data_IF_625030860887
#
_entry.id   IF_625030860887
#
_cell.length_a   1.000
_cell.length_b   1.000
_cell.length_c   1.000
_cell.angle_alpha   90.00
_cell.angle_beta   90.00
_cell.angle_gamma   90.00
#
_symmetry.space_group_name_H-M   'P 1'
#
loop_
_entity.id
_entity.type
_entity.pdbx_description
1 polymer ?
#
# COMPACT_ATOMS: atom_id res chain seq x y z
N UNK A 1 1.64 30.81 -18.26
CA UNK A 1 1.77 30.02 -16.99
C UNK A 1 0.81 30.27 -15.90
N UNK A 2 -0.26 29.32 -15.39
CA UNK A 2 -1.04 29.15 -14.22
C UNK A 2 0.15 28.98 -12.69
N UNK A 3 0.03 30.13 -12.26
CA UNK A 3 0.61 29.89 -10.82
C UNK A 3 0.02 29.14 -9.73
N UNK A 4 0.45 27.82 -9.26
CA UNK A 4 -0.02 27.38 -8.36
C UNK A 4 -0.58 28.20 -7.48
N UNK A 5 -1.60 28.00 -6.64
CA UNK A 5 -1.88 28.80 -5.19
C UNK A 5 -2.77 27.80 -4.60
N UNK A 6 -2.20 27.68 -2.91
CA UNK A 6 -2.64 27.25 -1.99
C UNK A 6 -3.91 27.13 -1.28
N UNK A 7 -4.33 28.37 -1.88
CA UNK A 7 -6.11 28.77 -1.37
C UNK A 7 -6.98 28.08 -2.76
N UNK A 8 -6.74 27.40 -3.66
CA UNK A 8 -7.56 26.88 -4.58
C UNK A 8 -8.07 25.24 -3.94
N UNK A 9 -7.30 24.79 -2.61
CA UNK A 9 -7.47 23.68 -2.04
C UNK A 9 -8.43 24.00 -0.63
N UNK A 10 -9.62 24.35 -0.73
CA UNK A 10 -11.11 24.35 0.33
C UNK A 10 -10.19 22.52 0.96
N UNK A 11 -9.67 22.63 1.97
CA UNK A 11 -9.20 21.40 3.16
C UNK A 11 -10.39 21.17 3.49
N UNK A 12 -11.28 19.62 3.04
CA UNK A 12 -12.68 19.52 3.18
C UNK A 12 -12.39 19.30 4.77
N UNK A 13 -13.15 19.73 5.66
CA UNK A 13 -13.44 19.13 7.25
C UNK A 13 -13.53 17.77 7.21
N UNK A 14 -11.84 17.37 7.67
CA UNK A 14 -11.79 15.95 7.54
C UNK A 14 -12.81 15.00 8.30
N UNK A 15 -13.82 14.77 7.42
CA UNK A 15 -15.22 14.06 7.87
C UNK A 15 -14.49 12.73 8.59
N UNK A 16 -15.03 12.54 10.16
CA UNK A 16 -14.65 11.75 10.86
C UNK A 16 -14.12 10.58 10.33
N UNK A 17 -12.83 10.45 10.47
CA UNK A 17 -12.39 9.34 10.30
C UNK A 17 -12.75 8.12 10.45
N UNK A 18 -13.50 7.16 9.66
CA UNK A 18 -14.74 6.05 9.84
C UNK A 18 -13.02 5.03 10.30
N UNK A 19 -12.93 5.22 11.57
CA UNK A 19 -11.71 4.63 12.18
C UNK A 19 -11.84 3.02 12.28
N UNK A 20 -11.00 2.55 10.85
CA UNK A 20 -11.00 1.47 10.68
C UNK A 20 -10.64 -0.06 11.90
N UNK A 21 -11.50 -0.23 12.31
CA UNK A 21 -11.51 -1.29 13.13
C UNK A 21 -11.65 -3.06 12.68
N UNK A 22 -10.73 -3.70 12.80
CA UNK A 22 -10.32 -5.13 12.68
C UNK A 22 -12.20 -5.26 12.68
N UNK A 23 -12.21 -6.47 11.51
CA UNK A 23 -14.00 -7.41 11.70
C UNK A 23 -14.26 -7.77 13.20
N UNK A 24 -13.60 -8.41 13.85
CA UNK A 24 -14.18 -8.88 15.00
C UNK A 24 -14.41 -7.81 16.14
N UNK A 25 -13.76 -6.55 15.50
CA UNK A 25 -13.89 -5.07 16.86
C UNK A 25 -15.32 -4.89 16.31
N UNK A 26 -16.04 -4.58 15.23
CA UNK A 26 -16.67 -4.11 14.66
C UNK A 26 -18.30 -4.79 14.63
N UNK A 27 -18.20 -6.32 14.71
CA UNK A 27 -18.74 -7.58 15.00
C UNK A 27 -18.80 -7.59 16.41
N UNK A 28 -18.37 -7.06 17.27
CA UNK A 28 -18.08 -7.64 18.85
C UNK A 28 -19.23 -6.46 20.00
N UNK A 29 -19.49 -6.88 21.11
CA UNK A 29 -20.09 -6.10 21.78
C UNK A 29 -19.20 -4.95 22.31
N UNK A 30 -19.60 -3.64 23.15
CA UNK A 30 -19.44 -2.15 23.23
C UNK A 30 -17.68 -2.74 24.55
N UNK A 31 -18.09 -3.45 24.80
CA UNK A 31 -16.79 -4.10 26.29
C UNK A 31 -15.68 -4.25 25.17
N UNK A 32 -16.11 -4.85 23.77
CA UNK A 32 -14.77 -5.45 23.22
C UNK A 32 -14.03 -3.98 22.52
N UNK A 33 -14.86 -3.17 22.14
CA UNK A 33 -14.80 -1.78 21.57
C UNK A 33 -13.75 -1.44 22.49
N UNK A 34 -14.04 -0.85 23.42
CA UNK A 34 -13.36 -0.19 25.06
C UNK A 34 -12.41 -0.72 25.17
N UNK A 35 -12.07 -2.26 25.15
CA UNK A 35 -11.14 -3.18 25.65
C UNK A 35 -10.02 -2.46 24.24
N UNK A 36 -10.27 -2.63 23.21
CA UNK A 36 -9.72 -2.48 22.15
C UNK A 36 -9.06 -1.19 22.26
N UNK A 37 -9.73 -0.23 21.99
CA UNK A 37 -9.08 0.82 22.60
C UNK A 37 -8.41 1.72 23.31
N UNK A 38 -8.59 1.09 24.65
CA UNK A 38 -7.31 0.61 25.42
C UNK A 38 -6.36 0.27 25.28
N UNK A 39 -6.34 -0.83 24.40
CA UNK A 39 -5.04 -1.65 24.00
C UNK A 39 -4.00 -0.73 23.24
N UNK A 40 -4.94 0.12 22.30
CA UNK A 40 -4.41 1.15 20.98
C UNK A 40 -3.82 1.82 21.73
N UNK A 41 -4.24 2.63 22.89
CA UNK A 41 -4.16 3.42 23.50
C UNK A 41 -2.81 3.72 24.45
N UNK A 42 -2.78 2.34 25.05
CA UNK A 42 -1.28 2.01 26.05
C UNK A 42 -0.39 1.57 24.40
N UNK A 43 -0.63 0.97 23.80
CA UNK A 43 0.70 0.91 22.65
C UNK A 43 0.90 1.93 22.17
N UNK A 44 0.52 3.07 21.77
CA UNK A 44 0.28 4.26 21.36
C UNK A 44 1.77 5.23 22.44
N UNK A 45 1.02 4.93 23.64
CA UNK A 45 1.55 5.96 25.18
C UNK A 45 2.86 5.10 24.82
N UNK A 46 3.34 3.62 25.06
CA UNK A 46 4.58 2.86 25.81
C UNK A 46 5.25 2.87 23.97
N UNK A 47 4.54 3.05 23.02
CA UNK A 47 5.60 3.56 21.38
C UNK A 47 6.21 5.24 21.31
N UNK A 48 5.55 6.20 22.35
CA UNK A 48 5.99 7.39 22.16
C UNK A 48 7.31 7.15 23.50
N UNK A 49 6.79 6.51 24.38
CA UNK A 49 7.86 6.24 25.64
C UNK A 49 9.22 5.44 24.92
N UNK A 50 9.23 4.78 24.32
CA UNK A 50 10.40 4.12 23.62
C UNK A 50 11.13 4.84 22.93
N UNK A 51 10.51 6.09 21.77
CA UNK A 51 10.60 6.99 20.77
C UNK A 51 11.32 7.48 21.64
N UNK A 52 11.02 8.26 22.35
CA UNK A 52 11.32 9.90 23.32
C UNK A 52 12.85 8.72 24.09
N UNK A 53 12.71 7.96 24.49
CA UNK A 53 14.11 7.20 24.75
C UNK A 53 14.23 7.30 26.53
N UNK A 54 12.95 7.57 27.23
CA UNK A 54 12.99 7.17 28.67
C UNK A 54 13.37 5.76 29.22
N UNK A 55 13.87 5.54 30.53
CA UNK A 55 14.13 4.36 30.57
C UNK A 55 13.23 3.77 31.32
N UNK A 56 12.35 2.81 30.38
CA UNK A 56 11.52 1.90 30.25
C UNK A 56 12.08 0.91 31.33
N UNK A 57 11.25 0.44 32.82
CA UNK A 57 11.41 -1.31 33.23
C UNK A 57 10.83 -2.12 32.07
N UNK A 58 11.11 -3.39 32.49
CA UNK A 58 10.37 -4.28 31.86
C UNK A 58 8.97 -4.75 31.46
N UNK A 59 8.21 -4.41 32.78
CA UNK A 59 6.88 -3.80 32.63
C UNK A 59 6.14 -3.01 32.09
N UNK A 60 6.85 -2.04 31.64
CA UNK A 60 6.21 -0.88 31.08
C UNK A 60 6.66 -0.62 29.97
N UNK A 61 7.00 -2.01 28.76
CA UNK A 61 7.51 -1.76 27.85
C UNK A 61 6.51 -2.96 27.02
N UNK A 62 5.51 -3.40 27.73
CA UNK A 62 4.57 -4.25 27.44
C UNK A 62 3.25 -3.95 27.75
N UNK A 63 2.37 -3.79 27.02
CA UNK A 63 0.71 -3.82 27.25
C UNK A 63 0.35 -4.86 28.02
N UNK A 64 0.04 -4.62 29.13
CA UNK A 64 -1.06 -5.64 30.26
C UNK A 64 -1.97 -5.81 30.62
N UNK A 65 -2.43 -7.13 30.48
CA UNK A 65 -3.92 -7.63 30.58
C UNK A 65 -4.64 -6.43 31.58
N UNK A 66 -4.06 -6.57 32.85
CA UNK A 66 -4.41 -6.31 33.82
C UNK A 66 -4.43 -4.90 33.80
N UNK A 67 -3.57 -3.64 33.09
CA UNK A 67 -4.20 -2.63 32.85
C UNK A 67 -4.95 -1.90 31.94
N UNK A 68 -5.04 -2.83 30.85
CA UNK A 68 -6.11 -2.53 30.13
C UNK A 68 -7.23 -3.26 30.92
N UNK A 69 -7.73 -4.04 31.88
CA UNK A 69 -8.69 -4.32 32.32
C UNK A 69 -9.53 -3.22 33.37
N UNK A 70 -8.37 -2.62 33.95
CA UNK A 70 -8.28 -1.46 34.92
C UNK A 70 -9.29 -0.36 34.03
N UNK A 71 -8.40 0.01 32.74
CA UNK A 71 -8.53 1.13 32.11
C UNK A 71 -10.08 1.12 31.31
N UNK A 72 -10.53 0.00 31.39
CA UNK A 72 -11.93 -0.63 30.61
C UNK A 72 -13.15 -0.80 31.39
N UNK A 73 -12.67 -0.84 32.84
CA UNK A 73 -13.60 -1.15 33.78
C UNK A 73 -14.00 -2.66 33.48
N UNK A 74 -13.49 -3.57 33.43
CA UNK A 74 -14.13 -4.70 32.97
C UNK A 74 -12.42 -5.28 33.95
N UNK A 75 -13.36 -6.86 34.46
CA UNK A 75 -12.58 -7.75 35.71
C UNK A 75 -11.91 -8.69 34.58
N UNK A 76 -10.16 -8.19 35.02
CA UNK A 76 -9.37 -9.54 34.55
C UNK A 76 -9.29 -10.53 33.95
N UNK A 77 -10.73 -11.26 35.19
CA UNK A 77 -11.18 -12.89 34.71
C UNK A 77 -12.06 -12.76 32.81
N UNK A 78 -12.08 -12.26 32.84
CA UNK A 78 -12.78 -11.77 31.81
C UNK A 78 -11.86 -11.75 30.04
N UNK A 79 -10.49 -11.58 30.62
CA UNK A 79 -9.69 -10.95 29.38
C UNK A 79 -8.81 -12.31 29.59
N UNK A 80 -9.29 -13.24 29.43
CA UNK A 80 -8.46 -14.50 29.02
C UNK A 80 -8.64 -14.98 27.64
N UNK A 81 -7.42 -16.04 27.17
CA UNK A 81 -7.73 -16.51 25.69
C UNK A 81 -8.70 -17.37 25.21
N UNK A 82 -9.22 -17.99 26.73
CA UNK A 82 -10.61 -18.62 25.83
C UNK A 82 -12.29 -17.88 25.85
N UNK A 83 -11.94 -16.36 26.38
CA UNK A 83 -13.35 -15.79 26.79
C UNK A 83 -13.24 -15.05 25.21
N UNK A 84 -12.14 -14.36 24.83
CA UNK A 84 -11.19 -13.50 23.91
C UNK A 84 -10.00 -13.60 23.29
N UNK A 85 -9.66 -14.61 22.77
CA UNK A 85 -9.00 -15.20 21.96
C UNK A 85 -8.47 -14.19 21.03
N UNK A 86 -9.20 -13.59 20.55
CA UNK A 86 -8.71 -12.13 19.31
C UNK A 86 -8.20 -11.14 20.03
N UNK A 87 -8.27 -10.92 21.22
CA UNK A 87 -8.09 -9.40 21.89
C UNK A 87 -6.63 -9.95 21.99
N UNK A 88 -6.64 -11.46 22.68
CA UNK A 88 -5.12 -11.69 23.74
C UNK A 88 -4.15 -11.95 22.45
N UNK A 89 -4.61 -12.49 21.20
CA UNK A 89 -3.48 -12.21 19.95
C UNK A 89 -2.98 -11.06 19.13
N UNK A 90 -3.92 -10.22 19.62
CA UNK A 90 -3.92 -8.47 19.10
C UNK A 90 -2.48 -7.90 20.20
N UNK A 91 -2.83 -8.03 21.38
CA UNK A 91 -1.98 -7.89 22.73
C UNK A 91 -0.96 -8.24 22.20
N UNK A 92 -0.75 -9.53 22.12
CA UNK A 92 0.58 -10.45 21.75
C UNK A 92 1.52 -9.96 20.75
N UNK A 93 0.40 -9.78 19.45
CA UNK A 93 1.79 -9.40 18.40
C UNK A 93 1.97 -7.90 18.46
N UNK A 94 1.30 -6.92 19.15
CA UNK A 94 1.35 -5.38 19.65
C UNK A 94 2.73 -5.36 20.69
N UNK A 95 2.91 -6.44 21.52
CA UNK A 95 3.73 -7.02 22.19
C UNK A 95 5.40 -7.27 21.77
N UNK A 96 4.99 -7.90 20.35
CA UNK A 96 5.89 -8.03 19.40
C UNK A 96 6.71 -7.19 19.09
N UNK A 97 5.33 -6.35 18.71
CA UNK A 97 6.16 -4.92 17.79
C UNK A 97 6.93 -4.15 18.63
N UNK A 98 6.18 -3.80 19.86
CA UNK A 98 7.30 -2.85 20.73
C UNK A 98 8.48 -3.36 21.65
N UNK A 99 7.95 -5.23 21.41
CA UNK A 99 9.51 -5.80 21.77
C UNK A 99 10.77 -5.51 20.88
N UNK A 100 10.69 -5.42 19.57
CA UNK A 100 11.66 -5.48 18.33
C UNK A 100 11.46 -3.96 18.33
N UNK A 101 10.79 -3.01 18.65
CA UNK A 101 11.02 -1.36 18.42
C UNK A 101 12.12 -1.28 19.55
N UNK A 102 11.79 -1.87 20.58
CA UNK A 102 12.75 -1.69 21.96
C UNK A 102 14.39 -2.29 21.61
N UNK A 103 14.07 -3.51 20.89
CA UNK A 103 15.66 -3.95 20.38
C UNK A 103 16.47 -3.27 19.71
N UNK A 104 15.32 -2.41 18.47
CA UNK A 104 16.38 -2.28 17.95
C UNK A 104 16.93 -0.40 17.98
N UNK A 105 16.46 0.10 19.29
CA UNK A 105 16.28 1.22 19.70
C UNK A 105 17.70 0.94 20.49
N UNK A 106 17.58 -0.10 21.43
CA UNK A 106 18.77 -0.16 22.50
C UNK A 106 20.26 -0.96 21.93
N UNK A 107 19.77 -1.65 20.28
CA UNK A 107 21.07 -1.96 19.44
C UNK A 107 21.90 -0.95 19.32
N UNK A 108 20.83 0.02 18.45
CA UNK A 108 21.21 1.46 18.34
C UNK A 108 22.31 1.89 19.12
N UNK A 109 21.98 1.89 20.56
CA UNK A 109 22.56 2.72 21.68
C UNK A 109 23.69 2.23 22.15
N UNK A 110 23.63 0.26 22.44
CA UNK A 110 24.34 -0.42 22.35
C UNK A 110 25.84 -0.67 21.06
N UNK A 111 25.24 -0.39 20.02
CA UNK A 111 26.54 -0.47 19.07
C UNK A 111 27.21 1.16 18.66
N UNK A 112 26.41 2.40 19.81
CA UNK A 112 27.03 3.57 19.41
C UNK A 112 28.78 3.63 19.72
N UNK A 113 28.92 2.74 20.88
CA UNK A 113 30.53 2.64 21.38
C UNK A 113 31.25 1.77 21.25
N UNK A 114 30.52 0.25 20.37
CA UNK A 114 31.37 -0.93 20.37
C UNK A 114 31.74 -0.94 18.43
N UNK A 115 33.32 -0.90 18.48
CA UNK A 115 33.96 -1.05 16.99
C UNK A 115 33.15 -2.33 17.21
N UNK A 116 32.43 -2.40 15.71
CA UNK A 116 32.48 -3.91 14.94
C UNK A 116 33.52 -4.28 14.27
N UNK A 117 33.78 -5.72 14.74
CA UNK A 117 34.72 -6.41 14.34
C UNK A 117 34.85 -6.01 12.96
N UNK A 118 36.19 -6.58 11.99
CA UNK A 118 36.12 -6.51 10.74
C UNK A 118 35.22 -7.74 9.72
N UNK A 119 35.26 -9.14 10.74
CA UNK A 119 34.41 -9.58 9.92
C UNK A 119 32.83 -9.56 10.32
N UNK A 120 32.38 -8.82 11.16
CA UNK A 120 31.17 -8.29 11.17
C UNK A 120 30.63 -7.11 10.47
N UNK A 121 31.59 -6.23 9.62
CA UNK A 121 31.52 -5.54 9.31
C UNK A 121 31.84 -6.06 7.25
N UNK A 122 32.26 -6.95 7.51
CA UNK A 122 32.62 -7.86 5.86
C UNK A 122 30.97 -8.47 5.84
N UNK A 123 30.24 -9.16 6.79
CA UNK A 123 29.14 -9.93 6.72
C UNK A 123 28.13 -8.66 6.43
N UNK A 124 28.12 -7.49 6.86
CA UNK A 124 27.03 -6.39 6.66
C UNK A 124 27.11 -5.96 5.15
N UNK A 125 28.47 -6.03 4.77
CA UNK A 125 28.95 -5.73 3.35
C UNK A 125 28.52 -6.35 2.48
N UNK A 126 28.74 -7.76 3.01
CA UNK A 126 27.75 -8.78 1.72
C UNK A 126 26.63 -8.58 1.69
N UNK A 127 26.15 -8.52 2.62
CA UNK A 127 24.58 -8.47 2.84
C UNK A 127 23.82 -6.73 2.35
N UNK A 128 24.93 -6.31 2.53
CA UNK A 128 24.33 -4.78 1.57
C UNK A 128 24.55 -4.93 0.06
N UNK A 129 25.61 -5.46 -0.34
CA UNK A 129 25.55 -5.79 -1.60
C UNK A 129 24.43 -6.86 -2.43
N UNK A 130 24.13 -7.93 -1.33
CA UNK A 130 23.24 -8.97 -2.37
C UNK A 130 22.14 -8.67 -2.14
N UNK A 131 21.37 -7.05 -1.16
CA UNK A 131 19.97 -6.49 -1.28
C UNK A 131 20.54 -5.20 -2.67
N UNK A 132 21.53 -4.85 -2.55
CA UNK A 132 21.58 -3.64 -4.03
C UNK A 132 21.15 -4.75 -5.51
N UNK A 133 22.12 -5.95 -5.18
CA UNK A 133 21.95 -6.22 -6.30
C UNK A 133 20.46 -7.04 -7.22
N UNK A 134 19.47 -7.54 -5.87
CA UNK A 134 18.29 -8.13 -6.45
C UNK A 134 17.66 -6.62 -6.31
N UNK A 135 18.10 -5.64 -6.03
CA UNK A 135 17.22 -4.16 -6.42
C UNK A 135 17.68 -3.63 -7.29
N UNK A 136 19.00 -4.08 -7.86
CA UNK A 136 19.21 -3.72 -9.42
C UNK A 136 18.31 -4.59 -10.25
N UNK A 137 17.95 -6.01 -9.98
CA UNK A 137 17.64 -6.35 -10.84
C UNK A 137 15.82 -6.37 -11.08
N UNK A 138 15.49 -6.05 -9.61
CA UNK A 138 14.08 -5.59 -9.78
C UNK A 138 13.73 -4.27 -10.67
N UNK A 139 14.33 -3.75 -10.48
CA UNK A 139 14.59 -2.31 -10.86
C UNK A 139 14.72 -2.26 -12.44
N UNK A 140 15.68 -3.59 -13.11
CA UNK A 140 16.08 -3.35 -14.26
C UNK A 140 15.08 -4.09 -14.82
N UNK A 141 14.28 -4.96 -14.18
CA UNK A 141 12.92 -5.61 -14.74
C UNK A 141 12.14 -4.76 -15.00
N UNK A 142 11.58 -3.66 -14.25
CA UNK A 142 10.58 -2.42 -14.12
C UNK A 142 10.81 -2.03 -15.43
N UNK A 143 11.99 -1.38 -15.76
CA UNK A 143 12.50 -0.91 -16.98
C UNK A 143 11.70 -1.23 -18.03
N UNK A 144 12.51 -2.33 -18.18
CA UNK A 144 12.59 -3.27 -19.18
C UNK A 144 10.80 -3.90 -19.35
N UNK A 145 9.96 -4.08 -18.67
CA UNK A 145 8.36 -4.08 -18.58
C UNK A 145 7.63 -2.80 -18.88
N UNK A 146 8.27 -1.29 -18.56
CA UNK A 146 7.74 -0.24 -19.21
C UNK A 146 8.17 0.05 -19.66
N UNK A 147 9.34 -0.54 -20.81
CA UNK A 147 10.22 -0.39 -22.39
C UNK A 147 8.97 -1.06 -23.19
N UNK A 148 8.62 -2.44 -23.20
CA UNK A 148 7.91 -3.01 -24.08
C UNK A 148 6.45 -2.88 -23.99
N UNK A 149 6.11 -1.86 -22.68
CA UNK A 149 4.29 -1.41 -22.97
C UNK A 149 4.72 0.15 -23.79
N UNK A 150 5.42 0.26 -23.47
CA UNK A 150 5.86 1.93 -24.58
C UNK A 150 5.77 0.59 -25.98
N UNK A 151 6.67 0.45 -26.44
CA UNK A 151 6.75 -0.79 -27.71
C UNK A 151 6.04 -0.97 -28.29
N UNK A 152 4.65 -1.97 -27.16
CA UNK A 152 3.61 -2.17 -27.87
C UNK A 152 2.25 -1.54 -28.17
N UNK A 153 2.01 -0.13 -27.36
CA UNK A 153 1.92 0.87 -27.59
C UNK A 153 1.75 1.65 -28.61
N UNK A 154 2.87 2.11 -29.39
CA UNK A 154 3.48 2.51 -30.85
C UNK A 154 3.20 1.61 -31.89
N UNK A 155 3.27 0.61 -31.26
CA UNK A 155 2.65 -0.74 -32.84
C UNK A 155 1.19 -0.59 -32.58
N UNK A 156 0.25 -0.30 -31.44
CA UNK A 156 -1.60 -0.16 -31.30
C UNK A 156 -1.70 0.49 -32.36
N UNK A 157 -0.80 1.84 -32.15
CA UNK A 157 -0.76 3.08 -32.57
C UNK A 157 -0.68 2.72 -34.14
N UNK A 158 -0.07 2.44 -34.34
CA UNK A 158 0.57 2.04 -36.15
C UNK A 158 -0.76 1.32 -37.27
N UNK A 159 -0.95 0.40 -36.13
CA UNK A 159 -1.84 -0.79 -37.02
C UNK A 159 -3.07 -0.07 -36.65
N UNK A 160 -3.63 0.67 -35.72
CA UNK A 160 -5.01 1.86 -35.67
C UNK A 160 -5.06 2.53 -36.74
N UNK A 161 -3.42 3.15 -37.23
CA UNK A 161 -3.40 4.37 -38.37
C UNK A 161 -3.59 3.63 -39.39
N UNK A 162 -3.32 2.26 -39.51
CA UNK A 162 -3.66 1.46 -41.16
C UNK A 162 -5.19 1.32 -41.63
N UNK A 163 -5.41 0.86 -40.08
CA UNK A 163 -7.13 0.52 -40.27
C UNK A 163 -8.05 1.29 -40.71
N UNK A 164 -7.50 2.77 -40.29
CA UNK A 164 -8.28 3.80 -40.25
C UNK A 164 -8.02 4.07 -42.02
N UNK A 165 -6.77 4.24 -42.47
CA UNK A 165 -6.72 3.85 -43.77
C UNK A 165 -7.62 2.93 -44.98
N UNK A 166 -7.19 1.75 -44.63
CA UNK A 166 -7.45 0.81 -45.33
C UNK A 166 -9.45 0.46 -45.35
N UNK A 167 -9.81 1.07 -44.00
CA UNK A 167 -11.43 1.70 -44.05
C UNK A 167 -11.68 2.53 -45.17
N UNK A 168 -10.87 4.04 -45.35
CA UNK A 168 -11.30 5.09 -45.94
C UNK A 168 -11.38 4.66 -47.40
N UNK A 169 -10.16 3.45 -47.71
CA UNK A 169 -9.78 3.25 -48.90
C UNK A 169 -11.02 2.10 -49.38
N UNK A 170 -11.44 1.68 -48.67
CA UNK A 170 -12.50 0.85 -48.86
C UNK A 170 -13.91 1.14 -49.05
N UNK A 171 -13.79 2.17 -48.24
CA UNK A 171 -15.39 3.28 -48.49
C UNK A 171 -14.88 3.93 -49.80
N UNK A 172 -13.96 4.36 -49.89
CA UNK A 172 -14.12 5.11 -51.72
C UNK A 172 -14.18 3.88 -52.93
N UNK A 173 -13.66 3.04 -52.36
CA UNK A 173 -13.52 1.85 -54.00
C UNK A 173 -15.57 1.33 -53.70
N UNK A 174 -16.22 1.55 -52.54
CA UNK A 174 -17.83 1.72 -52.18
C UNK A 174 -18.69 2.71 -53.19
N UNK A 175 -18.45 3.55 -52.65
CA UNK A 175 -18.32 4.90 -53.55
C UNK A 175 -18.07 4.99 -55.37
N UNK A 176 -17.21 4.58 -55.68
CA UNK A 176 -16.85 3.96 -56.95
C UNK A 176 -17.61 3.11 -57.55
N UNK A 177 -17.72 2.13 -56.71
CA UNK A 177 -18.59 0.86 -57.80
C UNK A 177 -20.52 1.55 -57.43
N UNK A 178 -20.61 2.19 -56.47
CA UNK A 178 -21.50 2.51 -56.41
C UNK A 178 -22.23 3.61 -57.52
N UNK A 179 -21.12 4.35 -58.03
CA UNK A 179 -21.27 5.61 -58.97
C UNK A 179 -21.07 4.89 -60.24
N UNK A 180 -20.40 3.59 -60.08
CA UNK A 180 -20.56 2.94 -61.77
C UNK A 180 -21.81 2.10 -62.05
N UNK A 181 -22.39 1.91 -60.76
CA UNK A 181 -23.49 0.80 -60.85
C UNK A 181 -24.61 2.08 -61.38
N UNK A 182 -24.36 3.12 -60.88
CA UNK A 182 -25.39 4.04 -61.06
C UNK A 182 -25.74 4.66 -62.48
N UNK A 183 -24.34 4.80 -63.41
CA UNK A 183 -24.10 5.13 -64.63
C UNK A 183 -24.58 4.31 -65.75
N UNK A 184 -24.16 2.62 -65.14
CA UNK A 184 -24.60 1.38 -66.10
C UNK A 184 -26.35 1.86 -65.57
N UNK A 185 -26.72 2.06 -65.07
CA UNK A 185 -28.49 2.26 -64.67
C UNK A 185 -29.22 3.02 -65.55
N UNK A 186 -28.06 4.10 -65.76
CA UNK A 186 -28.94 5.23 -66.64
C UNK A 186 -28.69 4.99 -67.84
N UNK A 187 -27.71 4.30 -68.60
CA UNK A 187 -27.22 3.79 -70.23
C UNK A 187 -28.14 3.05 -70.74
N UNK A 188 -28.46 1.82 -69.84
CA UNK A 188 -29.47 0.89 -69.92
C UNK A 188 -30.81 1.40 -70.33
N UNK A 189 -31.44 2.53 -69.56
CA UNK A 189 -33.08 3.39 -69.63
C UNK A 189 -32.32 4.09 -71.13
N UNK A 190 -31.05 4.47 -71.57
CA UNK A 190 -31.41 5.51 -72.75
C UNK A 190 -31.01 4.71 -74.15
N UNK A 191 -30.73 3.11 -73.69
CA UNK A 191 -30.69 2.35 -74.57
C UNK A 191 -31.56 1.65 -75.43
N UNK A 192 -33.13 1.41 -75.49
CA UNK A 192 -34.04 1.68 -75.73
C UNK A 192 -35.10 2.19 -75.73
#
# INVERSE_FOLDING_TARGET
>A
MRRFSLEDFEIEPIKNSIKDYPKWVKDGNESTLRLYESAVNEFNEIRKKIISGKKLKTKERKIVLLKIAKLSGVDKSLLNKRRKPKLVKFISDQNKKLVSLWTQKDTLKNTSGKKLRKTDLQDQNNKLKDELEELQQTKMKEYLEEAMKMEILNDHVKIAGELAEFKALYNDSLETIANLRSQLRKQNIKGV
#
